data_IF_564061878944
#
_entry.id   IF_564061878944
#
_cell.length_a   1.000
_cell.length_b   1.000
_cell.length_c   1.000
_cell.angle_alpha   90.00
_cell.angle_beta   90.00
_cell.angle_gamma   90.00
#
_symmetry.space_group_name_H-M   'P 1'
#
loop_
_entity.id
_entity.type
_entity.pdbx_description
1 polymer ?
#
# COMPACT_ATOMS: atom_id res chain seq x y z
N UNK A 1 -37.18 4.27 0.26
CA UNK A 1 -34.89 4.55 -0.35
C UNK A 1 -35.69 2.84 -0.85
N UNK A 2 -35.11 3.37 -2.17
CA UNK A 2 -34.72 1.87 -3.20
C UNK A 2 -33.77 1.62 -3.16
N UNK A 3 -34.00 0.33 -2.86
CA UNK A 3 -32.94 -0.91 -3.04
C UNK A 3 -32.69 -1.02 -4.46
N UNK A 4 -31.34 -1.15 -4.85
CA UNK A 4 -31.17 -1.47 -5.98
C UNK A 4 -31.43 -2.70 -6.36
N UNK A 5 -32.57 -2.68 -7.33
CA UNK A 5 -32.78 -4.08 -7.70
C UNK A 5 -32.65 -4.29 -9.20
N UNK A 6 -32.30 -5.78 -9.18
CA UNK A 6 -31.10 -5.92 -11.41
C UNK A 6 -32.41 -6.32 -11.52
N UNK A 7 -33.97 -6.17 -11.22
CA UNK A 7 -35.22 -7.14 -11.85
C UNK A 7 -35.29 -6.59 -13.15
N UNK A 8 -34.95 -5.38 -13.76
CA UNK A 8 -34.83 -5.27 -14.87
C UNK A 8 -33.68 -4.78 -15.76
N UNK A 9 -32.80 -5.79 -15.61
CA UNK A 9 -31.14 -5.87 -16.00
C UNK A 9 -31.44 -5.85 -17.27
N UNK A 10 -30.36 -5.13 -17.84
CA UNK A 10 -29.62 -5.14 -19.40
C UNK A 10 -28.45 -6.78 -19.38
N UNK A 11 -28.62 -7.12 -19.97
CA UNK A 11 -27.62 -8.41 -20.10
C UNK A 11 -26.12 -8.00 -19.46
N UNK A 12 -26.44 -8.56 -18.12
CA UNK A 12 -25.26 -7.92 -17.23
C UNK A 12 -23.65 -8.91 -17.56
N UNK A 13 -22.89 -8.05 -17.98
CA UNK A 13 -21.85 -9.15 -18.76
C UNK A 13 -21.01 -9.93 -17.38
N UNK A 14 -20.34 -10.81 -17.59
CA UNK A 14 -19.14 -10.91 -16.55
C UNK A 14 -17.75 -11.23 -16.60
N UNK A 15 -17.96 -11.35 -18.41
CA UNK A 15 -16.22 -11.25 -19.01
C UNK A 15 -16.08 -9.56 -18.79
N UNK A 16 -14.57 -9.49 -19.10
CA UNK A 16 -13.70 -7.96 -19.38
C UNK A 16 -12.77 -8.42 -20.29
N UNK A 17 -12.82 -7.75 -21.48
CA UNK A 17 -11.60 -8.13 -22.52
C UNK A 17 -10.50 -7.74 -22.54
N UNK A 18 -9.48 -8.90 -22.69
CA UNK A 18 -8.04 -8.41 -22.67
C UNK A 18 -7.84 -7.96 -23.88
N UNK A 19 -6.76 -6.83 -24.09
CA UNK A 19 -7.06 -5.49 -23.24
C UNK A 19 -8.66 -4.89 -23.54
N UNK A 20 -8.47 -4.03 -22.61
CA UNK A 20 -9.82 -3.20 -22.33
C UNK A 20 -9.16 -1.78 -21.73
N UNK A 21 -10.54 -1.08 -22.04
CA UNK A 21 -10.98 -0.04 -21.17
C UNK A 21 -11.77 -0.24 -20.32
N UNK A 22 -11.43 -0.40 -18.77
CA UNK A 22 -12.41 -0.40 -17.53
C UNK A 22 -12.93 1.53 -17.20
N UNK A 23 -13.40 1.51 -16.70
CA UNK A 23 -14.24 2.89 -16.30
C UNK A 23 -15.16 2.38 -14.94
N UNK A 24 -14.38 2.22 -14.11
CA UNK A 24 -15.06 2.58 -12.72
C UNK A 24 -15.96 3.48 -12.31
N UNK A 25 -17.81 3.42 -12.45
CA UNK A 25 -18.26 4.21 -12.07
C UNK A 25 -19.20 3.59 -10.26
N UNK A 26 -19.16 4.72 -9.77
CA UNK A 26 -19.86 4.73 -8.25
C UNK A 26 -19.15 5.71 -7.88
N UNK A 27 -20.44 5.66 -6.76
CA UNK A 27 -20.12 7.31 -6.02
C UNK A 27 -18.35 7.13 -4.95
N UNK A 28 -18.27 8.28 -4.57
CA UNK A 28 -17.35 7.97 -3.35
C UNK A 28 -17.77 7.36 -2.15
N UNK A 29 -16.83 6.57 -1.97
CA UNK A 29 -17.20 5.40 -0.71
C UNK A 29 -17.50 4.16 -0.97
N UNK A 30 -17.96 4.11 -2.39
CA UNK A 30 -18.58 2.61 -3.06
C UNK A 30 -17.66 1.28 -3.14
N UNK A 31 -16.09 1.91 -2.99
CA UNK A 31 -14.65 1.05 -2.71
C UNK A 31 -14.42 0.97 -4.28
N UNK A 32 -13.98 1.69 -5.18
CA UNK A 32 -13.86 1.86 -6.60
C UNK A 32 -12.57 1.42 -6.49
N UNK A 33 -11.41 2.25 -5.66
CA UNK A 33 -10.08 1.66 -5.37
C UNK A 33 -10.01 0.47 -4.64
N UNK A 34 -10.84 -0.06 -3.92
CA UNK A 34 -10.49 -1.35 -3.96
C UNK A 34 -10.84 -2.44 -4.86
N UNK A 35 -11.93 -2.09 -5.85
CA UNK A 35 -11.86 -3.48 -6.82
C UNK A 35 -10.69 -3.01 -7.86
N UNK A 36 -10.30 -1.55 -8.26
CA UNK A 36 -9.06 -1.04 -8.15
C UNK A 36 -7.93 -1.66 -8.33
N UNK A 37 -7.46 -2.24 -7.27
CA UNK A 37 -6.50 -2.78 -6.81
C UNK A 37 -6.10 -4.11 -6.70
N UNK A 38 -7.26 -4.56 -7.89
CA UNK A 38 -7.30 -6.02 -8.21
C UNK A 38 -6.52 -6.59 -9.43
N UNK A 39 -5.94 -5.14 -10.07
CA UNK A 39 -5.18 -4.90 -11.12
C UNK A 39 -4.20 -4.52 -11.26
N UNK A 40 -2.87 -4.89 -11.80
CA UNK A 40 -1.52 -4.33 -11.82
C UNK A 40 -1.97 -2.59 -11.22
N UNK A 41 -0.77 -2.24 -10.85
CA UNK A 41 -0.72 -0.53 -10.21
C UNK A 41 -0.76 -0.05 -11.45
N UNK A 42 0.01 -0.46 -12.27
CA UNK A 42 0.60 -0.07 -13.78
C UNK A 42 -0.65 0.07 -14.88
N UNK A 43 -1.80 -0.49 -14.25
CA UNK A 43 -2.98 -0.87 -15.29
C UNK A 43 -3.80 0.29 -14.80
N UNK A 44 -3.70 0.74 -13.58
CA UNK A 44 -5.13 1.63 -12.66
C UNK A 44 -4.59 2.90 -13.04
N UNK A 45 -5.85 3.84 -13.72
CA UNK A 45 -5.25 5.44 -14.08
C UNK A 45 -6.22 5.85 -12.55
N UNK A 46 -5.83 6.54 -11.34
CA UNK A 46 -6.41 6.95 -10.39
C UNK A 46 -6.56 8.22 -10.32
N UNK A 47 -7.42 9.17 -10.55
CA UNK A 47 -7.39 10.19 -10.83
C UNK A 47 -7.18 10.73 -9.37
N UNK A 48 -7.24 10.57 -8.34
CA UNK A 48 -7.05 11.24 -7.21
C UNK A 48 -5.30 11.13 -6.61
N UNK A 49 -4.67 9.91 -7.66
CA UNK A 49 -3.18 9.93 -7.24
C UNK A 49 -2.61 10.64 -8.28
N UNK A 50 -3.07 10.73 -9.44
CA UNK A 50 -2.88 12.41 -10.87
C UNK A 50 -2.81 13.33 -9.93
N UNK A 51 -4.00 13.79 -8.92
CA UNK A 51 -4.13 15.02 -7.99
C UNK A 51 -2.65 15.01 -7.34
N UNK A 52 -2.68 14.08 -6.50
CA UNK A 52 -1.55 14.07 -5.93
C UNK A 52 -0.33 14.39 -6.65
N UNK A 53 0.02 13.52 -7.74
CA UNK A 53 1.45 13.96 -8.72
C UNK A 53 1.64 15.28 -9.09
N UNK A 54 0.39 15.75 -9.41
CA UNK A 54 0.54 17.18 -9.82
C UNK A 54 0.54 18.72 -8.59
N UNK A 55 0.24 18.04 -7.15
CA UNK A 55 -0.29 18.93 -5.70
C UNK A 55 0.26 18.88 -5.15
N UNK A 56 1.06 17.24 -4.74
CA UNK A 56 1.44 16.63 -3.62
C UNK A 56 -0.19 16.61 -2.44
N UNK A 57 -1.14 16.90 -3.25
CA UNK A 57 -2.60 16.61 -2.14
C UNK A 57 -3.46 15.52 -2.85
N UNK A 58 -4.07 14.51 -2.93
CA UNK A 58 -4.50 14.13 -3.29
C UNK A 58 -6.46 14.88 -2.92
N UNK A 59 -6.19 15.50 -2.57
CA UNK A 59 -7.51 16.31 -2.27
C UNK A 59 -7.55 17.58 -2.61
N UNK A 60 -6.60 18.18 -3.22
CA UNK A 60 -7.10 19.50 -4.02
C UNK A 60 -7.61 19.90 -5.62
N UNK A 61 -8.64 20.38 -5.26
CA UNK A 61 -9.83 20.54 -6.31
C UNK A 61 -9.15 21.58 -7.41
N UNK A 62 -8.31 22.59 -6.90
CA UNK A 62 -7.67 23.53 -7.76
C UNK A 62 -6.62 22.92 -8.81
N UNK A 63 -6.37 21.59 -8.46
CA UNK A 63 -5.37 20.90 -9.53
C UNK A 63 -5.69 19.77 -10.16
N UNK A 64 -7.58 20.13 -10.30
CA UNK A 64 -7.56 18.98 -11.11
C UNK A 64 -7.82 18.79 -12.40
N UNK A 65 -7.64 20.17 -13.05
CA UNK A 65 -7.33 20.15 -14.31
C UNK A 65 -6.29 19.72 -14.89
N UNK A 66 -5.01 20.12 -14.20
CA UNK A 66 -3.75 19.56 -14.77
C UNK A 66 -4.13 18.05 -14.20
N UNK A 67 -4.15 17.50 -13.69
CA UNK A 67 -4.75 15.99 -13.00
C UNK A 67 -5.49 15.29 -14.14
N UNK A 68 -6.66 15.80 -14.77
CA UNK A 68 -7.26 14.87 -15.90
C UNK A 68 -6.64 14.86 -16.80
N UNK A 69 -5.81 16.56 -17.40
CA UNK A 69 -5.03 16.57 -18.53
C UNK A 69 -3.91 15.35 -18.65
N UNK A 70 -3.24 15.39 -17.34
CA UNK A 70 -2.15 14.18 -17.40
C UNK A 70 -3.01 13.01 -17.26
N UNK A 71 -3.75 12.53 -16.84
CA UNK A 71 -4.52 11.55 -17.08
C UNK A 71 -4.72 10.33 -18.23
N UNK A 72 -5.50 11.88 -19.35
CA UNK A 72 -5.79 11.41 -20.48
C UNK A 72 -4.33 11.39 -21.13
N UNK A 73 -3.51 11.94 -21.30
CA UNK A 73 -2.43 11.91 -21.68
C UNK A 73 -1.62 10.55 -21.05
N UNK A 74 -1.77 9.95 -20.16
CA UNK A 74 -1.37 8.84 -20.18
C UNK A 74 -2.22 7.52 -20.92
N UNK A 75 -3.61 8.10 -20.31
CA UNK A 75 -4.41 7.13 -20.59
C UNK A 75 -4.33 6.93 -22.32
N UNK A 76 -4.19 8.13 -23.16
CA UNK A 76 -3.97 8.05 -24.79
C UNK A 76 -2.74 6.83 -25.10
N UNK A 77 -1.72 7.57 -24.41
CA UNK A 77 -0.32 6.35 -24.22
C UNK A 77 -0.55 5.20 -24.00
N UNK A 78 -1.19 4.78 -23.34
CA UNK A 78 -1.92 3.35 -22.94
C UNK A 78 -2.28 2.77 -24.39
N UNK A 79 -3.80 3.43 -24.42
CA UNK A 79 -4.69 2.53 -25.48
C UNK A 79 -3.62 2.34 -26.74
N UNK A 80 -2.67 3.37 -27.13
CA UNK A 80 -2.31 3.50 -28.43
C UNK A 80 -1.22 2.18 -28.37
N UNK A 81 -1.06 1.65 -27.13
CA UNK A 81 -0.11 0.33 -26.73
C UNK A 81 -0.79 -0.94 -27.02
N UNK A 82 -2.42 -0.42 -27.15
CA UNK A 82 -3.16 -1.62 -26.70
C UNK A 82 -3.15 -2.04 -25.70
N UNK A 83 -2.82 -1.40 -24.67
CA UNK A 83 -2.62 -1.96 -23.01
C UNK A 83 -3.85 -1.71 -22.22
N UNK A 84 -4.15 -3.20 -21.25
CA UNK A 84 -5.43 -2.85 -20.56
C UNK A 84 -5.61 -2.11 -19.30
N UNK A 85 -6.44 -0.86 -19.43
CA UNK A 85 -6.53 0.33 -18.72
C UNK A 85 -7.88 0.36 -17.60
N UNK A 86 -7.38 1.18 -16.19
CA UNK A 86 -8.83 0.88 -15.42
C UNK A 86 -8.54 1.99 -15.17
N UNK A 87 -9.66 2.92 -15.10
CA UNK A 87 -10.13 4.49 -14.89
C UNK A 87 -10.30 4.53 -13.63
N UNK A 88 -9.87 4.84 -12.40
CA UNK A 88 -10.69 4.68 -10.78
C UNK A 88 -11.20 6.47 -10.88
N UNK A 89 -12.44 6.70 -10.68
CA UNK A 89 -12.68 8.26 -10.36
C UNK A 89 -14.23 7.78 -10.53
N UNK A 90 -14.89 8.88 -10.08
CA UNK A 90 -16.55 8.50 -9.62
C UNK A 90 -16.87 8.36 -11.33
N UNK A 91 -16.49 9.01 -12.04
CA UNK A 91 -17.24 9.01 -13.28
C UNK A 91 -18.61 8.60 -13.74
N UNK A 92 -19.59 9.78 -12.58
CA UNK A 92 -20.71 9.74 -12.82
C UNK A 92 -21.33 11.01 -13.62
N UNK A 93 -20.56 11.58 -13.98
CA UNK A 93 -20.82 12.63 -15.57
C UNK A 93 -20.75 12.31 -16.65
N UNK A 94 -21.92 12.21 -17.37
CA UNK A 94 -22.28 11.63 -18.80
C UNK A 94 -20.83 12.48 -19.46
N UNK A 95 -20.72 13.55 -19.78
CA UNK A 95 -19.36 14.46 -20.09
C UNK A 95 -18.17 13.84 -20.35
N UNK A 96 -17.46 13.22 -18.88
CA UNK A 96 -16.58 12.58 -18.82
C UNK A 96 -16.63 11.05 -19.51
N UNK A 97 -17.48 10.36 -19.31
CA UNK A 97 -17.17 9.14 -19.74
C UNK A 97 -17.49 8.66 -21.12
N UNK A 98 -18.08 10.18 -21.91
CA UNK A 98 -18.31 10.04 -23.54
C UNK A 98 -16.94 10.42 -23.60
N UNK A 99 -16.09 10.98 -22.89
CA UNK A 99 -14.64 11.71 -23.64
C UNK A 99 -14.14 10.31 -23.22
N UNK A 100 -14.07 9.49 -22.33
CA UNK A 100 -13.33 8.46 -22.11
C UNK A 100 -13.49 7.14 -23.12
N UNK A 101 -14.43 6.80 -23.46
CA UNK A 101 -15.22 6.51 -24.33
C UNK A 101 -15.12 6.64 -25.74
N UNK A 102 -14.98 7.95 -26.22
CA UNK A 102 -14.25 8.95 -27.59
C UNK A 102 -12.93 8.19 -27.53
N UNK A 103 -12.24 8.56 -26.47
CA UNK A 103 -10.95 7.91 -26.08
C UNK A 103 -10.44 6.53 -26.93
N UNK A 104 -11.13 6.13 -26.05
CA UNK A 104 -10.69 4.42 -26.44
C UNK A 104 -11.26 3.42 -28.35
N UNK A 105 -12.46 4.26 -28.35
CA UNK A 105 -12.75 4.23 -29.49
C UNK A 105 -11.75 4.89 -30.67
N UNK A 106 -11.22 5.65 -30.48
CA UNK A 106 -9.80 6.26 -31.49
C UNK A 106 -8.93 5.01 -31.95
N UNK A 107 -8.79 4.40 -30.22
CA UNK A 107 -7.58 3.62 -30.63
C UNK A 107 -8.10 2.19 -31.02
N UNK A 108 -9.68 2.17 -31.00
CA UNK A 108 -10.28 0.33 -31.17
C UNK A 108 -10.06 -0.52 -30.19
N UNK A 109 -10.06 0.50 -29.19
CA UNK A 109 -10.16 -0.38 -27.83
C UNK A 109 -11.50 -0.90 -27.38
N UNK A 110 -11.82 -2.25 -26.70
CA UNK A 110 -13.26 -1.64 -26.20
C UNK A 110 -13.15 -1.51 -24.92
N UNK A 111 -14.20 -1.08 -24.97
CA UNK A 111 -14.80 -0.40 -23.14
C UNK A 111 -15.55 -1.26 -22.26
N UNK A 112 -15.39 -0.95 -21.17
CA UNK A 112 -16.17 -1.93 -20.14
C UNK A 112 -16.62 -0.97 -19.12
N UNK A 113 -17.95 -0.71 -18.54
CA UNK A 113 -18.74 0.16 -17.33
C UNK A 113 -18.73 -0.70 -16.46
N UNK A 114 -17.62 -0.69 -15.58
CA UNK A 114 -17.88 -1.39 -14.27
C UNK A 114 -18.48 -0.68 -12.75
N UNK A 115 -19.61 -1.32 -12.91
CA UNK A 115 -20.58 -0.36 -12.02
C UNK A 115 -20.47 -1.21 -10.58
N UNK A 116 -20.60 -0.34 -9.97
CA UNK A 116 -20.12 -0.35 -8.14
C UNK A 116 -21.12 0.13 -7.34
N UNK A 117 -22.27 -0.98 -6.89
CA UNK A 117 -23.56 -0.45 -6.96
C UNK A 117 -23.82 -0.08 -5.36
N UNK A 118 -22.19 -0.14 -4.68
CA UNK A 118 -22.34 0.66 -3.21
C UNK A 118 -24.11 0.92 -2.59
N UNK A 119 -24.80 0.10 -1.56
CA UNK A 119 -25.51 1.86 -1.48
C UNK A 119 -24.81 2.81 -0.85
N UNK A 120 -25.85 3.69 -1.01
CA UNK A 120 -25.54 5.29 -0.81
C UNK A 120 -25.18 5.70 0.75
N UNK A 121 -26.07 5.32 1.56
CA UNK A 121 -25.67 5.01 3.44
C UNK A 121 -24.49 4.12 3.46
N UNK A 122 -23.68 3.85 3.43
CA UNK A 122 -22.63 2.98 3.28
C UNK A 122 -21.43 3.69 2.66
N UNK A 123 -21.86 4.02 1.31
CA UNK A 123 -20.92 5.07 0.73
C UNK A 123 -20.69 6.09 1.45
N UNK A 124 -21.92 7.17 2.54
CA UNK A 124 -21.45 8.00 3.19
C UNK A 124 -20.92 7.84 4.55
N UNK A 125 -21.35 6.83 5.13
CA UNK A 125 -20.23 6.05 6.36
C UNK A 125 -19.20 5.98 6.47
N UNK A 126 -19.08 5.82 5.05
CA UNK A 126 -17.34 5.36 4.68
C UNK A 126 -16.48 6.65 4.73
N UNK A 127 -17.19 7.94 4.34
CA UNK A 127 -16.45 8.89 4.25
C UNK A 127 -16.26 9.31 5.42
N UNK A 128 -16.69 8.93 7.00
CA UNK A 128 -16.98 9.54 8.22
C UNK A 128 -15.04 9.46 8.31
N UNK A 129 -14.96 8.06 8.23
CA UNK A 129 -13.43 7.67 8.83
C UNK A 129 -12.62 7.97 7.72
N UNK A 130 -12.75 9.06 6.84
CA UNK A 130 -11.64 9.51 6.10
C UNK A 130 -11.40 11.13 6.37
N UNK A 131 -9.85 10.77 6.14
CA UNK A 131 -9.16 12.34 6.30
C UNK A 131 -9.96 13.10 5.99
N UNK A 132 -9.94 14.59 6.45
CA UNK A 132 -10.65 15.91 6.07
C UNK A 132 -10.31 16.22 4.77
N UNK A 133 -9.10 15.76 4.02
CA UNK A 133 -8.50 16.62 3.00
C UNK A 133 -9.24 15.41 1.73
N UNK A 134 -9.62 14.60 2.03
CA UNK A 134 -10.25 13.42 0.85
C UNK A 134 -11.70 13.23 1.57
N UNK A 135 -12.11 13.85 2.39
CA UNK A 135 -13.59 13.18 2.64
C UNK A 135 -14.49 14.46 1.86
N UNK A 136 -15.42 13.52 1.12
CA UNK A 136 -16.27 13.93 0.48
C UNK A 136 -17.66 14.87 1.18
N UNK A 137 -18.30 15.44 1.32
CA UNK A 137 -19.59 15.77 1.62
C UNK A 137 -20.71 14.85 1.87
N UNK A 138 -21.25 14.44 2.82
CA UNK A 138 -23.05 13.67 2.20
C UNK A 138 -23.53 13.71 1.31
N UNK A 139 -23.85 14.83 1.06
CA UNK A 139 -25.01 15.18 0.31
C UNK A 139 -24.53 15.02 -1.14
N UNK A 140 -22.90 15.58 -1.77
CA UNK A 140 -22.25 15.15 -3.01
C UNK A 140 -22.05 13.35 -3.05
N UNK A 141 -22.27 13.15 -2.12
CA UNK A 141 -22.04 11.07 -2.07
C UNK A 141 -23.33 10.36 -2.65
N UNK A 142 -24.50 11.50 -1.90
CA UNK A 142 -26.21 10.92 -2.49
C UNK A 142 -26.38 11.36 -3.50
N UNK A 143 -25.72 12.54 -4.22
CA UNK A 143 -25.74 13.16 -5.53
C UNK A 143 -25.66 12.09 -6.88
N UNK A 144 -23.58 11.66 -5.96
CA UNK A 144 -23.57 11.37 -7.28
C UNK A 144 -23.48 9.80 -7.29
N UNK A 145 -24.38 9.29 -5.93
CA UNK A 145 -24.94 7.89 -6.16
C UNK A 145 -26.40 7.81 -7.09
N UNK A 146 -27.29 8.94 -7.11
CA UNK A 146 -28.16 9.13 -7.92
C UNK A 146 -27.83 9.36 -9.18
N UNK A 147 -26.86 9.97 -9.70
CA UNK A 147 -26.39 10.15 -10.85
C UNK A 147 -25.69 8.61 -11.57
N UNK A 148 -25.20 7.92 -11.14
CA UNK A 148 -24.66 6.24 -11.38
C UNK A 148 -26.42 5.55 -11.53
N UNK A 149 -27.13 5.74 -10.93
CA UNK A 149 -28.57 4.96 -11.04
C UNK A 149 -29.10 5.55 -12.06
N UNK A 150 -29.14 6.89 -12.52
CA UNK A 150 -29.61 7.43 -13.51
C UNK A 150 -28.94 7.19 -14.86
N UNK A 151 -27.48 7.04 -14.72
CA UNK A 151 -26.80 6.61 -16.15
C UNK A 151 -26.64 4.82 -16.25
N UNK A 152 -27.32 4.24 -15.66
CA UNK A 152 -26.76 3.17 -15.24
C UNK A 152 -28.14 2.22 -16.32
N UNK A 153 -29.09 2.52 -17.01
CA UNK A 153 -29.79 1.99 -17.88
C UNK A 153 -29.59 2.10 -19.49
N UNK A 154 -28.72 3.35 -19.50
CA UNK A 154 -28.17 4.25 -20.56
C UNK A 154 -27.11 3.82 -21.20
N UNK A 155 -26.01 3.24 -20.03
CA UNK A 155 -24.74 3.05 -20.61
C UNK A 155 -24.10 2.31 -21.83
N UNK A 156 -25.15 1.52 -22.68
CA UNK A 156 -24.89 0.57 -23.33
C UNK A 156 -25.00 1.85 -24.60
N UNK A 157 -25.93 2.88 -24.98
CA UNK A 157 -26.34 3.90 -25.66
C UNK A 157 -25.47 4.71 -25.55
N UNK A 158 -24.43 5.20 -24.50
CA UNK A 158 -23.70 5.96 -24.30
C UNK A 158 -21.95 5.29 -25.09
N UNK A 159 -22.00 4.24 -25.19
CA UNK A 159 -21.15 3.58 -26.23
C UNK A 159 -20.78 3.09 -25.53
N UNK A 160 -20.37 2.22 -24.29
CA UNK A 160 -19.69 0.86 -23.84
C UNK A 160 -20.40 -0.80 -24.20
N UNK A 161 -19.22 -1.18 -24.72
CA UNK A 161 -19.20 -2.16 -24.88
C UNK A 161 -19.80 -3.37 -24.57
N UNK A 162 -19.52 -3.28 -22.83
CA UNK A 162 -19.76 -4.08 -21.70
C UNK A 162 -20.47 -3.42 -20.84
N UNK A 163 -21.22 -4.04 -20.19
CA UNK A 163 -21.61 -3.09 -19.32
C UNK A 163 -21.26 -4.64 -17.89
N UNK A 164 -20.85 -4.16 -16.78
CA UNK A 164 -20.69 -4.91 -15.86
C UNK A 164 -20.71 -4.58 -14.59
N UNK A 165 -21.44 -5.57 -13.15
CA UNK A 165 -21.40 -5.38 -12.37
C UNK A 165 -20.52 -5.70 -11.25
N UNK A 166 -19.64 -5.02 -10.34
CA UNK A 166 -18.92 -5.46 -9.96
C UNK A 166 -19.13 -7.05 -8.67
N UNK A 167 -20.65 -6.51 -8.29
CA UNK A 167 -21.28 -7.88 -7.33
C UNK A 167 -21.03 -9.27 -7.95
N UNK A 168 -21.09 -9.28 -9.80
CA UNK A 168 -20.74 -10.58 -10.11
C UNK A 168 -19.38 -11.04 -11.00
N UNK A 169 -18.37 -9.94 -10.42
CA UNK A 169 -16.72 -10.17 -11.29
C UNK A 169 -16.34 -10.75 -10.20
N UNK A 170 -15.68 -11.86 -10.83
CA UNK A 170 -14.83 -12.60 -9.73
C UNK A 170 -13.51 -12.22 -10.03
N UNK A 171 -12.86 -11.64 -9.29
CA UNK A 171 -11.70 -10.82 -9.40
C UNK A 171 -10.69 -11.29 -7.99
N UNK A 172 -11.57 -12.30 -7.05
CA UNK A 172 -10.20 -12.65 -5.92
C UNK A 172 -9.28 -13.25 -6.47
N UNK A 173 -9.37 -14.59 -7.32
CA UNK A 173 -8.60 -15.49 -8.24
C UNK A 173 -7.11 -14.76 -8.90
N UNK A 174 -7.46 -13.77 -9.64
CA UNK A 174 -6.36 -12.86 -10.43
C UNK A 174 -5.68 -12.16 -9.64
N UNK A 175 -6.52 -11.82 -8.31
CA UNK A 175 -5.40 -10.99 -7.28
C UNK A 175 -4.84 -11.58 -6.98
N UNK A 176 -5.23 -12.81 -6.08
CA UNK A 176 -4.33 -13.87 -5.01
C UNK A 176 -3.51 -14.34 -5.86
N UNK A 177 -3.54 -14.72 -7.19
CA UNK A 177 -2.44 -15.18 -8.04
C UNK A 177 -1.60 -13.98 -7.94
N UNK A 178 -1.43 -12.72 -8.40
CA UNK A 178 -0.32 -12.10 -8.62
C UNK A 178 0.16 -11.94 -7.14
N UNK A 179 -0.65 -11.99 -6.13
CA UNK A 179 0.02 -11.83 -4.70
C UNK A 179 1.01 -13.29 -4.59
N UNK A 180 0.26 -14.17 -4.81
CA UNK A 180 0.88 -15.37 -4.77
C UNK A 180 2.23 -15.47 -5.76
N UNK A 181 2.45 -14.83 -6.80
CA UNK A 181 3.91 -15.07 -7.44
C UNK A 181 4.65 -14.18 -7.07
N UNK A 182 4.38 -12.73 -6.86
CA UNK A 182 5.11 -12.13 -5.58
C UNK A 182 5.90 -12.53 -4.87
N UNK A 183 4.75 -13.52 -3.99
CA UNK A 183 5.35 -13.92 -2.52
C UNK A 183 6.01 -14.87 -2.63
N UNK A 184 5.93 -15.83 -4.16
CA UNK A 184 7.12 -17.03 -4.13
C UNK A 184 8.80 -16.69 -5.27
N UNK A 185 8.34 -15.12 -5.77
CA UNK A 185 9.90 -14.35 -5.96
C UNK A 185 10.42 -14.05 -4.93
N UNK A 186 9.77 -13.56 -3.77
CA UNK A 186 10.42 -13.38 -2.60
C UNK A 186 11.02 -14.39 -2.16
N UNK A 187 10.62 -15.34 -1.81
CA UNK A 187 10.87 -16.47 -1.50
C UNK A 187 11.63 -17.21 -1.91
N UNK A 188 12.35 -17.18 -3.20
CA UNK A 188 13.39 -17.78 -4.32
C UNK A 188 12.45 -18.84 -4.95
N UNK A 189 11.13 -19.39 -4.89
CA UNK A 189 10.52 -20.88 -4.62
C UNK A 189 10.25 -20.44 -6.28
N UNK A 190 10.47 -19.72 -7.04
CA UNK A 190 10.25 -19.51 -9.04
C UNK A 190 11.54 -20.00 -9.30
N UNK A 191 12.80 -20.29 -8.72
CA UNK A 191 14.22 -20.52 -8.80
C UNK A 191 14.83 -19.23 -8.93
N UNK A 192 14.50 -18.01 -8.46
CA UNK A 192 15.52 -17.09 -8.36
C UNK A 192 15.84 -17.03 -7.15
N UNK A 193 16.63 -15.97 -6.76
CA UNK A 193 17.42 -15.56 -5.28
C UNK A 193 16.81 -15.53 -3.98
N UNK A 194 15.81 -14.91 -4.68
CA UNK A 194 14.45 -14.08 -3.33
C UNK A 194 15.20 -12.98 -2.39
N UNK A 195 14.93 -13.23 -1.67
CA UNK A 195 14.79 -12.40 -0.49
C UNK A 195 16.06 -12.93 0.65
N UNK A 196 16.01 -13.97 0.72
CA UNK A 196 17.17 -15.09 1.77
C UNK A 196 16.95 -14.27 3.08
N UNK A 197 17.70 -13.81 3.54
CA UNK A 197 17.99 -13.35 4.69
C UNK A 197 17.02 -11.66 4.89
N UNK A 198 17.08 -11.43 4.05
CA UNK A 198 16.38 -10.12 4.32
C UNK A 198 15.16 -10.20 4.48
N UNK A 199 14.10 -11.44 3.87
CA UNK A 199 12.91 -11.65 4.71
C UNK A 199 12.81 -11.18 5.58
N UNK A 200 13.24 -11.27 6.70
CA UNK A 200 13.11 -10.72 8.20
C UNK A 200 13.30 -8.98 8.63
N UNK A 201 14.16 -9.05 7.56
CA UNK A 201 14.12 -7.30 7.65
C UNK A 201 13.20 -6.31 6.48
N UNK A 202 12.85 -7.18 5.75
CA UNK A 202 11.46 -6.70 5.20
C UNK A 202 10.38 -6.84 6.08
N UNK A 203 10.03 -7.76 7.00
CA UNK A 203 9.23 -7.89 7.54
C UNK A 203 9.14 -6.75 9.05
N UNK A 204 9.96 -6.18 9.42
CA UNK A 204 10.59 -5.78 10.43
C UNK A 204 10.26 -3.91 10.29
N UNK A 205 11.20 -3.82 9.00
CA UNK A 205 11.26 -2.32 8.85
C UNK A 205 10.52 -2.09 6.96
N UNK A 206 10.25 -2.84 6.62
CA UNK A 206 9.39 -2.77 5.02
C UNK A 206 10.26 -2.63 4.13
N UNK A 207 10.18 -2.96 2.39
CA UNK A 207 10.53 -3.05 1.50
C UNK A 207 11.27 -1.71 1.05
N UNK A 208 11.25 -0.67 1.69
CA UNK A 208 11.87 0.37 1.20
C UNK A 208 13.58 0.45 1.61
N UNK A 209 13.62 0.05 2.94
CA UNK A 209 14.85 0.04 3.15
C UNK A 209 15.87 -1.31 3.59
N UNK A 210 15.06 -1.94 2.08
CA UNK A 210 15.96 -3.40 1.75
C UNK A 210 17.18 -2.90 0.51
N UNK A 211 16.75 -2.14 -0.31
CA UNK A 211 18.04 -1.63 -1.06
C UNK A 211 18.97 -0.77 -0.54
N UNK A 212 19.04 -0.44 0.69
CA UNK A 212 19.73 0.34 1.36
C UNK A 212 20.52 -0.59 2.68
N UNK A 213 19.87 -1.28 2.59
CA UNK A 213 20.79 -2.55 3.62
C UNK A 213 21.99 -3.15 3.18
N UNK A 214 22.74 -3.31 4.04
CA UNK A 214 23.62 -4.32 4.14
C UNK A 214 24.21 -4.85 5.32
N UNK A 215 24.42 -6.25 4.95
CA UNK A 215 25.24 -7.14 6.46
C UNK A 215 26.83 -6.79 6.36
N UNK A 216 26.66 -6.91 7.54
CA UNK A 216 28.41 -6.18 7.68
C UNK A 216 29.32 -7.73 8.31
N UNK A 217 29.27 -8.49 7.43
CA UNK A 217 30.23 -9.97 7.35
C UNK A 217 31.42 -9.67 8.09
N UNK A 218 31.60 -10.70 9.34
CA UNK A 218 32.74 -10.58 10.17
C UNK A 218 32.62 -9.21 11.14
N UNK A 219 31.77 -9.05 11.06
CA UNK A 219 31.84 -7.66 12.52
C UNK A 219 31.38 -8.02 13.95
N UNK A 220 32.16 -8.04 14.53
CA UNK A 220 32.23 -8.11 16.32
C UNK A 220 31.48 -6.75 16.96
N UNK A 221 30.79 -5.84 16.41
CA UNK A 221 30.58 -4.99 16.69
C UNK A 221 29.22 -5.57 18.08
N UNK A 222 28.67 -6.64 17.78
CA UNK A 222 27.26 -7.27 18.71
C UNK A 222 27.82 -8.71 19.57
N UNK A 223 29.08 -8.59 19.59
CA UNK A 223 29.37 -9.77 20.51
C UNK A 223 29.39 -11.32 19.49
N UNK A 224 29.26 -11.23 18.55
CA UNK A 224 29.18 -12.32 17.58
C UNK A 224 27.62 -12.60 16.79
N UNK A 225 26.94 -11.80 17.66
CA UNK A 225 25.30 -11.51 16.20
C UNK A 225 26.05 -10.95 15.09
N UNK A 226 24.93 -11.02 13.97
CA UNK A 226 25.06 -11.10 12.91
C UNK A 226 24.54 -9.40 12.51
N UNK A 227 25.78 -8.64 12.44
CA UNK A 227 25.64 -7.00 12.09
C UNK A 227 25.15 -6.70 10.47
N UNK A 228 24.58 -5.53 10.72
CA UNK A 228 23.96 -4.85 9.46
C UNK A 228 23.90 -3.18 9.34
N UNK A 229 24.07 -2.47 8.52
CA UNK A 229 24.05 -1.31 8.12
C UNK A 229 23.10 -0.97 7.12
N UNK A 230 22.49 0.31 7.48
CA UNK A 230 21.31 1.17 6.50
C UNK A 230 22.39 1.91 6.35
N UNK A 231 22.82 2.68 4.92
CA UNK A 231 23.70 3.52 4.63
C UNK A 231 23.11 4.15 3.26
N UNK A 232 22.80 5.74 3.31
CA UNK A 232 22.91 6.76 2.72
C UNK A 232 23.21 7.88 2.55
N UNK A 233 24.20 8.20 1.75
CA UNK A 233 25.79 8.90 1.51
C UNK A 233 25.84 9.15 3.51
N UNK A 234 26.13 10.34 3.78
CA UNK A 234 26.52 10.38 4.85
C UNK A 234 25.98 9.77 6.30
N UNK A 235 24.72 9.67 5.94
CA UNK A 235 23.74 9.08 6.83
C UNK A 235 24.23 7.43 7.09
N UNK A 236 23.98 6.84 8.65
CA UNK A 236 24.19 5.81 8.70
C UNK A 236 23.55 5.39 9.67
N UNK A 237 22.57 4.13 10.06
CA UNK A 237 22.12 3.20 11.03
C UNK A 237 22.73 1.79 11.24
N UNK A 238 23.96 1.37 12.29
CA UNK A 238 24.21 0.25 12.75
C UNK A 238 23.11 -0.89 13.25
N UNK A 239 22.83 -1.83 12.78
CA UNK A 239 21.78 -2.54 13.41
C UNK A 239 22.83 -3.97 13.75
N UNK A 240 22.30 -4.45 14.81
CA UNK A 240 22.87 -5.99 15.30
C UNK A 240 21.01 -7.03 14.83
N UNK A 241 21.21 -8.25 14.56
CA UNK A 241 20.30 -9.33 14.33
C UNK A 241 20.24 -9.73 15.86
N UNK A 242 19.87 -9.78 17.17
CA UNK A 242 19.48 -10.83 17.76
C UNK A 242 18.67 -12.01 18.08
N UNK A 243 19.41 -13.18 18.02
CA UNK A 243 18.73 -14.16 18.67
C UNK A 243 18.30 -14.72 20.02
N UNK A 244 17.44 -15.23 19.68
CA UNK A 244 16.77 -15.80 21.27
C UNK A 244 16.56 -15.24 22.28
N UNK A 245 15.87 -13.69 21.99
CA UNK A 245 15.58 -12.31 22.82
C UNK A 245 14.70 -12.64 23.84
N UNK A 246 14.65 -13.58 24.08
CA UNK A 246 13.04 -14.08 25.00
C UNK A 246 13.22 -15.66 25.80
N UNK A 247 14.17 -16.20 25.29
CA UNK A 247 15.09 -17.56 25.67
C UNK A 247 13.48 -19.05 24.75
N UNK A 248 13.36 -18.10 23.80
CA UNK A 248 11.76 -19.08 23.40
C UNK A 248 12.29 -19.25 21.86
N UNK A 249 14.05 -18.33 20.94
CA UNK A 249 13.99 -18.69 19.59
C UNK A 249 13.59 -17.76 18.96
N UNK A 250 13.30 -16.65 20.04
CA UNK A 250 12.85 -15.28 18.80
C UNK A 250 13.96 -14.46 18.28
N UNK A 251 13.78 -14.28 17.30
CA UNK A 251 14.70 -13.33 16.47
C UNK A 251 13.87 -11.85 16.10
N UNK A 252 15.06 -10.76 16.25
CA UNK A 252 14.49 -9.08 16.23
C UNK A 252 16.11 -8.67 16.49
N UNK A 253 15.84 -7.06 15.92
CA UNK A 253 16.81 -6.21 16.18
C UNK A 253 17.23 -5.44 16.91
N UNK A 254 18.50 -4.97 17.35
CA UNK A 254 18.95 -3.54 18.38
C UNK A 254 19.66 -2.52 17.23
N UNK A 255 18.79 -1.51 17.55
CA UNK A 255 20.05 -0.60 17.14
C UNK A 255 20.73 0.20 17.51
N UNK A 256 21.80 0.35 17.20
CA UNK A 256 23.29 1.27 17.78
C UNK A 256 23.04 2.55 17.80
N UNK A 257 22.62 3.16 19.11
CA UNK A 257 22.37 4.77 19.68
C UNK A 257 23.78 4.77 20.61
N UNK A 258 23.56 6.38 20.83
CA UNK A 258 24.38 7.18 21.85
C UNK A 258 24.45 6.60 23.11
N UNK A 259 25.42 6.43 24.19
CA UNK A 259 24.85 6.25 25.46
C UNK A 259 24.42 6.98 26.25
N UNK A 260 23.10 6.77 26.93
CA UNK A 260 22.43 7.86 27.39
C UNK A 260 22.98 8.09 28.79
N UNK A 261 24.25 7.78 29.11
CA UNK A 261 24.49 8.33 30.62
C UNK A 261 26.00 8.97 30.08
N UNK A 262 26.76 9.19 29.17
CA UNK A 262 27.61 9.76 29.11
C UNK A 262 28.12 9.86 27.60
N UNK A 263 28.32 11.21 27.24
CA UNK A 263 28.75 11.26 25.72
C UNK A 263 30.19 10.81 25.68
N UNK A 264 31.02 11.16 25.92
CA UNK A 264 32.46 10.48 26.23
C UNK A 264 32.72 8.89 26.27
N UNK A 265 31.04 8.36 26.53
CA UNK A 265 31.57 7.05 26.33
C UNK A 265 32.06 6.19 25.26
N UNK A 266 32.49 5.24 25.24
CA UNK A 266 33.32 4.36 24.41
C UNK A 266 32.96 2.82 24.27
N UNK A 267 31.75 3.07 25.33
CA UNK A 267 30.99 1.58 25.07
C UNK A 267 29.76 1.68 23.90
N UNK A 268 29.08 0.98 23.94
CA UNK A 268 28.28 0.50 22.80
C UNK A 268 27.29 0.47 23.36
N UNK A 269 26.24 1.33 22.79
CA UNK A 269 24.71 1.27 23.40
C UNK A 269 23.71 1.05 22.26
N UNK A 270 22.86 0.03 23.20
CA UNK A 270 21.88 -1.00 21.95
C UNK A 270 20.17 -0.48 22.62
N UNK A 271 19.61 -0.66 21.64
CA UNK A 271 17.93 -0.02 22.10
C UNK A 271 17.22 -1.17 20.46
N UNK A 272 16.15 -1.75 21.30
CA UNK A 272 15.31 -2.71 21.03
C UNK A 272 14.65 -1.50 19.29
N UNK A 273 14.63 -2.38 18.42
CA UNK A 273 14.54 -1.51 17.32
C UNK A 273 12.68 -2.79 15.91
N UNK A 274 12.31 -2.09 16.34
CA UNK A 274 11.02 -3.15 15.76
C UNK A 274 10.19 -2.69 14.34
N UNK A 275 10.14 -1.55 14.33
CA UNK A 275 9.76 -1.02 12.89
C UNK A 275 10.48 0.23 12.14
N UNK A 276 10.01 0.74 11.15
CA UNK A 276 10.79 2.00 10.53
C UNK A 276 10.91 3.02 11.71
N UNK A 277 9.67 3.01 12.37
CA UNK A 277 9.77 4.54 13.58
C UNK A 277 10.87 4.31 14.29
N UNK A 278 11.47 3.26 14.79
CA UNK A 278 12.33 3.29 15.83
C UNK A 278 13.87 3.71 15.15
N UNK A 279 13.63 2.85 13.84
CA UNK A 279 15.24 3.34 13.07
C UNK A 279 15.41 4.75 12.94
N UNK A 280 14.07 5.55 12.43
CA UNK A 280 13.79 7.19 12.75
C UNK A 280 13.99 7.92 13.82
N UNK A 281 13.72 7.51 14.95
CA UNK A 281 14.21 7.95 16.54
C UNK A 281 15.72 7.49 16.42
N UNK A 282 16.38 6.80 16.42
CA UNK A 282 17.73 6.51 16.47
C UNK A 282 18.09 7.60 15.49
N UNK A 283 18.19 7.34 14.02
CA UNK A 283 18.80 8.27 13.18
C UNK A 283 19.01 10.41 14.00
N UNK A 284 17.60 10.17 14.48
CA UNK A 284 17.58 11.90 15.25
C UNK A 284 18.01 12.23 16.72
N UNK A 285 18.64 10.70 16.91
CA UNK A 285 19.37 10.64 18.77
C UNK A 285 17.74 10.43 19.69
N UNK A 286 16.75 10.63 19.41
CA UNK A 286 15.30 10.69 20.20
C UNK A 286 15.47 8.92 20.91
N UNK A 287 15.98 8.13 20.71
CA UNK A 287 15.45 6.58 20.48
C UNK A 287 16.93 6.35 22.54
N UNK A 288 18.02 7.66 21.94
CA UNK A 288 18.94 7.34 22.74
C UNK A 288 18.25 7.49 24.86
N UNK A 289 17.25 7.91 24.69
CA UNK A 289 16.74 8.52 26.09
C UNK A 289 15.65 6.84 26.20
N UNK A 290 15.54 6.13 25.69
CA UNK A 290 14.52 5.46 25.95
C UNK A 290 14.93 4.23 27.12
N UNK A 291 14.28 4.01 28.08
CA UNK A 291 14.36 2.49 29.36
C UNK A 291 14.90 1.92 28.62
N UNK A 292 15.12 1.00 27.65
CA UNK A 292 15.22 -0.02 26.93
C UNK A 292 16.75 0.19 26.53
N UNK A 293 17.46 1.32 26.58
CA UNK A 293 18.92 1.60 25.87
C UNK A 293 19.78 0.81 26.92
N UNK A 294 20.69 -0.17 26.42
CA UNK A 294 21.86 -1.20 27.21
C UNK A 294 22.65 -0.55 26.79
N UNK A 295 23.77 -0.30 27.44
CA UNK A 295 25.41 -0.06 27.16
C UNK A 295 25.80 -0.81 27.96
N UNK A 296 27.07 -1.57 27.18
CA UNK A 296 28.12 -2.37 27.45
C UNK A 296 28.87 -2.08 28.20
N UNK A 297 29.24 -0.53 28.42
CA UNK A 297 30.04 -0.14 29.47
C UNK A 297 29.26 0.14 30.94
N UNK A 298 27.76 0.52 31.19
CA UNK A 298 27.19 1.20 31.80
C UNK A 298 25.99 0.32 32.21
N UNK A 299 25.85 -1.16 31.64
CA UNK A 299 24.54 -1.74 31.87
C UNK A 299 23.00 -0.78 31.29
N UNK A 300 21.91 -1.28 31.58
CA UNK A 300 20.75 -1.02 31.50
C UNK A 300 20.21 0.44 32.43
N UNK A 301 19.78 1.16 32.00
CA UNK A 301 19.49 2.52 32.27
C UNK A 301 18.23 1.67 34.05
N UNK A 302 19.02 1.93 35.06
CA UNK A 302 18.18 1.93 36.12
C UNK A 302 16.88 3.30 36.37
N UNK A 303 15.96 2.82 36.05
CA UNK A 303 14.75 4.00 36.41
C UNK A 303 14.19 3.26 37.72
N UNK A 304 14.39 4.61 39.27
CA UNK A 304 13.66 4.28 40.16
C UNK A 304 12.06 4.08 39.68
N UNK A 305 11.39 3.57 39.15
CA UNK A 305 10.16 2.99 38.86
C UNK A 305 9.66 1.44 39.18
N UNK A 306 9.17 1.31 39.67
CA UNK A 306 8.31 -0.52 40.00
C UNK A 306 8.47 -1.19 39.06
N UNK A 307 8.62 -2.40 39.11
CA UNK A 307 8.60 -3.31 38.37
C UNK A 307 7.42 -4.04 37.93
N UNK A 308 6.48 -3.27 37.16
CA UNK A 308 5.45 -3.22 36.19
C UNK A 308 4.85 -2.75 35.22
N UNK A 309 5.17 -3.62 34.11
CA UNK A 309 4.79 -3.43 32.80
C UNK A 309 5.90 -4.77 32.21
N UNK A 310 5.42 -5.97 31.62
CA UNK A 310 6.24 -6.78 30.31
C UNK A 310 6.48 -6.09 29.08
N UNK A 311 7.93 -5.90 29.42
CA UNK A 311 8.43 -4.86 28.07
C UNK A 311 8.27 -5.58 26.74
N UNK A 312 7.42 -4.72 26.23
CA UNK A 312 6.96 -5.00 24.75
C UNK A 312 8.49 -5.28 24.08
N UNK A 313 8.12 -7.16 24.52
CA UNK A 313 9.51 -7.44 23.61
C UNK A 313 8.83 -7.29 22.04
N UNK A 314 9.96 -7.20 21.34
CA UNK A 314 9.86 -7.36 19.91
C UNK A 314 9.62 -8.95 19.41
N UNK A 315 8.19 -9.18 19.95
CA UNK A 315 8.21 -10.73 19.70
C UNK A 315 7.15 -10.93 18.35
N UNK A 316 7.88 -11.72 17.75
CA UNK A 316 7.24 -11.97 16.09
C UNK A 316 6.89 -13.34 15.85
N UNK A 317 6.07 -14.34 16.38
CA UNK A 317 5.75 -15.53 15.96
C UNK A 317 6.43 -15.90 14.44
N UNK A 318 7.28 -16.89 14.33
CA UNK A 318 7.92 -17.39 13.30
C UNK A 318 7.77 -19.15 12.48
N UNK A 319 6.52 -18.86 12.34
CA UNK A 319 6.19 -20.73 12.25
C UNK A 319 6.65 -20.87 10.69
N UNK A 320 6.46 -19.72 9.63
CA UNK A 320 7.22 -20.08 8.22
C UNK A 320 8.33 -20.03 8.24
N UNK A 321 8.91 -18.89 8.36
CA UNK A 321 10.05 -17.88 8.02
C UNK A 321 11.33 -18.58 8.32
N UNK A 322 11.85 -19.04 9.27
CA UNK A 322 13.19 -20.04 9.82
C UNK A 322 13.31 -21.08 8.58
N UNK A 323 12.90 -21.64 7.69
CA UNK A 323 13.59 -22.60 7.09
C UNK A 323 14.08 -21.79 5.93
N UNK A 324 13.62 -20.43 5.17
CA UNK A 324 13.94 -20.04 4.06
C UNK A 324 15.47 -19.20 4.52
N UNK A 325 15.83 -18.95 5.83
CA UNK A 325 16.96 -17.92 6.02
C UNK A 325 18.00 -19.17 6.42
N UNK A 326 18.01 -20.32 6.49
CA UNK A 326 18.82 -21.58 6.57
C UNK A 326 19.35 -22.33 5.61
N UNK A 327 18.75 -21.94 4.48
CA UNK A 327 19.38 -22.27 2.94
C UNK A 327 20.74 -21.31 2.44
#
# INVERSE_FOLDING_TARGET
MKTFRMDHALPVDTTIPDPSLVVLIGAAGAGKSTWASTWPATQVLELDHFRALVSDDAGDQEATDDAVFALQAVLEARLARRKMTVVDATNTEAGVRASLVATARRYGVPTVALVVPTPATVCAERQEGRCTSRRVPRQVVLAQHAAMLAAWPGLPGEGFDHVVVAEYLHRLEPLLKRLADTWRAELGWDGGEGLGDLLLVRRYFGPDVLPMWRWLDGSHLAGGDRVAEIRLGADRIVLAQRNDIDGAGDVGFEVLVGCPHDEACEGQAWAPACNITDLARALTGELMHDPDVHCTAHGPRHNNAAPDAESPGCTVQQAPYTEAARA
#
